data_IF_234118560533
#
_entry.id   IF_234118560533
#
_cell.length_a   1.000
_cell.length_b   1.000
_cell.length_c   1.000
_cell.angle_alpha   90.00
_cell.angle_beta   90.00
_cell.angle_gamma   90.00
#
_symmetry.space_group_name_H-M   'P 1'
#
loop_
_entity.id
_entity.type
_entity.pdbx_description
1 polymer ?
#
# COMPACT_ATOMS: atom_id res chain seq x y z
N UNK A 1 35.50 -1.22 -4.72
CA UNK A 1 35.35 -1.22 -6.33
C UNK A 1 34.34 0.28 -6.48
N UNK A 2 34.93 1.14 -6.12
CA UNK A 2 34.41 2.67 -6.42
C UNK A 2 33.81 3.31 -7.78
N UNK A 3 32.73 3.17 -8.12
CA UNK A 3 32.33 3.25 -9.20
C UNK A 3 32.68 4.63 -9.68
N UNK A 4 32.55 5.46 -10.75
CA UNK A 4 33.22 6.81 -11.51
C UNK A 4 31.83 7.03 -10.38
N UNK A 5 31.98 8.67 -10.30
CA UNK A 5 31.25 9.26 -9.62
C UNK A 5 30.59 10.37 -10.20
N UNK A 6 29.66 10.14 -10.89
CA UNK A 6 29.01 11.36 -11.92
C UNK A 6 27.80 12.07 -10.79
N UNK A 7 28.63 14.17 -11.79
CA UNK A 7 28.23 15.17 -10.86
C UNK A 7 26.92 15.28 -11.50
N UNK A 8 25.93 15.64 -10.09
CA UNK A 8 24.57 16.13 -10.96
C UNK A 8 24.13 16.73 -12.06
N UNK A 9 25.20 17.27 -12.78
CA UNK A 9 25.12 17.29 -14.05
C UNK A 9 25.14 16.98 -14.70
N UNK A 10 26.02 15.82 -15.28
CA UNK A 10 25.47 14.32 -15.71
C UNK A 10 24.79 13.60 -15.37
N UNK A 11 24.25 13.44 -14.41
CA UNK A 11 23.22 12.65 -13.93
C UNK A 11 21.82 13.51 -14.30
N UNK A 12 21.83 14.89 -14.18
CA UNK A 12 20.95 15.84 -15.32
C UNK A 12 20.50 15.41 -16.71
N UNK A 13 21.72 15.28 -17.11
CA UNK A 13 21.69 15.05 -18.52
C UNK A 13 21.03 13.53 -19.15
N UNK A 14 21.65 12.52 -18.17
CA UNK A 14 21.22 11.56 -18.18
C UNK A 14 19.68 11.16 -17.97
N UNK A 15 18.65 12.36 -17.64
CA UNK A 15 17.31 12.02 -17.37
C UNK A 15 16.62 11.59 -16.35
N UNK A 16 17.86 11.69 -15.08
CA UNK A 16 18.03 11.07 -13.69
C UNK A 16 17.30 12.36 -12.95
N UNK A 17 15.62 11.71 -12.09
CA UNK A 17 15.01 12.93 -11.76
C UNK A 17 15.44 12.29 -9.70
N UNK A 18 15.54 13.22 -9.43
CA UNK A 18 15.89 12.86 -7.94
C UNK A 18 14.46 13.10 -6.98
N UNK A 19 14.01 12.00 -6.89
CA UNK A 19 13.18 12.15 -6.01
C UNK A 19 13.32 12.80 -4.50
N UNK A 20 13.03 13.42 -3.86
CA UNK A 20 13.49 14.04 -2.88
C UNK A 20 12.53 13.83 -2.20
N UNK A 21 12.11 12.74 -1.19
CA UNK A 21 10.86 12.63 -0.30
C UNK A 21 10.09 13.34 0.55
N UNK A 22 9.01 14.11 -0.10
CA UNK A 22 8.53 14.89 0.68
C UNK A 22 8.51 14.59 2.30
N UNK A 23 8.38 13.41 2.51
CA UNK A 23 8.87 13.08 4.13
C UNK A 23 9.90 13.00 4.24
N UNK A 24 10.63 13.77 5.31
CA UNK A 24 11.97 13.48 6.10
C UNK A 24 12.91 12.05 5.86
N UNK A 25 13.67 11.37 5.50
CA UNK A 25 13.73 10.19 5.50
C UNK A 25 13.77 9.95 7.67
N UNK A 26 12.70 9.11 7.73
CA UNK A 26 12.57 8.84 9.02
C UNK A 26 13.36 7.89 10.07
N UNK A 27 14.77 8.82 10.26
CA UNK A 27 15.78 8.12 11.19
C UNK A 27 16.73 7.52 10.06
N UNK A 28 18.06 7.41 10.29
CA UNK A 28 19.02 6.99 9.61
C UNK A 28 18.92 5.18 10.41
N UNK A 29 19.09 4.17 9.26
CA UNK A 29 19.07 2.86 9.67
C UNK A 29 20.54 2.99 10.25
N UNK A 30 20.33 2.58 11.55
CA UNK A 30 21.72 2.17 12.33
C UNK A 30 22.26 0.23 12.19
N UNK A 31 23.56 0.02 11.76
CA UNK A 31 23.95 -1.14 11.95
C UNK A 31 24.41 -1.33 13.00
N UNK A 32 23.44 -2.29 14.01
CA UNK A 32 23.95 -2.61 15.52
C UNK A 32 24.13 -4.27 15.17
N UNK A 33 25.46 -4.72 15.60
CA UNK A 33 25.01 -6.08 14.99
C UNK A 33 24.69 -7.14 13.54
N UNK A 34 25.24 -6.04 12.52
CA UNK A 34 24.64 -6.74 11.37
C UNK A 34 23.36 -6.37 10.62
N UNK A 35 22.60 -6.06 11.87
CA UNK A 35 21.18 -5.88 11.74
C UNK A 35 21.03 -4.26 11.44
N UNK A 36 20.38 -4.06 10.37
CA UNK A 36 19.97 -2.49 10.01
C UNK A 36 18.68 -2.41 11.20
N UNK A 37 18.85 -1.13 11.99
CA UNK A 37 17.66 -0.94 13.06
C UNK A 37 17.57 0.64 13.11
N UNK A 38 16.44 0.99 12.86
CA UNK A 38 15.66 2.15 13.26
C UNK A 38 16.08 2.31 14.69
N UNK A 39 16.55 3.66 15.05
CA UNK A 39 16.44 4.05 16.73
C UNK A 39 15.95 4.84 16.87
N UNK A 40 15.47 4.78 18.78
CA UNK A 40 14.44 6.02 18.69
C UNK A 40 15.46 6.67 19.76
N UNK A 41 14.49 8.26 20.04
CA UNK A 41 15.18 9.27 20.85
C UNK A 41 14.43 8.94 21.84
N UNK A 42 13.19 8.41 21.87
CA UNK A 42 12.88 8.35 23.67
C UNK A 42 11.74 6.62 23.06
N UNK A 43 10.63 6.11 24.40
CA UNK A 43 9.76 5.42 23.90
C UNK A 43 8.69 5.97 23.65
N UNK A 44 8.16 6.94 23.80
CA UNK A 44 7.32 7.78 23.48
C UNK A 44 7.33 7.85 21.46
N UNK A 45 7.98 7.96 21.15
CA UNK A 45 8.17 8.47 19.87
C UNK A 45 8.46 7.19 18.95
N UNK A 46 9.05 6.01 19.64
CA UNK A 46 9.04 4.86 19.04
C UNK A 46 7.08 4.51 19.17
N UNK A 47 6.78 4.71 19.81
CA UNK A 47 4.95 4.40 19.96
C UNK A 47 4.31 5.15 18.72
N UNK A 48 4.82 6.29 18.87
CA UNK A 48 3.83 7.16 17.85
C UNK A 48 4.30 6.65 16.40
N UNK A 49 5.82 6.58 15.85
CA UNK A 49 6.12 5.86 15.06
C UNK A 49 5.36 4.49 14.44
N UNK A 50 5.29 3.84 15.30
CA UNK A 50 4.73 2.56 15.39
C UNK A 50 3.72 2.56 14.84
N UNK A 51 2.73 3.58 15.94
CA UNK A 51 0.61 3.52 15.52
C UNK A 51 1.39 4.53 14.00
N UNK A 52 1.74 5.56 13.26
CA UNK A 52 1.93 5.76 12.05
C UNK A 52 1.90 5.07 10.89
N UNK A 53 3.05 3.68 11.69
CA UNK A 53 3.49 2.78 10.54
C UNK A 53 1.96 1.50 10.14
N UNK A 54 1.28 1.30 11.06
CA UNK A 54 0.35 1.02 11.28
C UNK A 54 -0.74 1.37 9.97
N UNK A 55 -1.04 2.44 10.34
CA UNK A 55 -2.20 3.39 9.53
C UNK A 55 -1.88 3.64 7.77
N UNK A 56 -0.35 3.99 8.09
CA UNK A 56 -0.13 3.88 6.47
C UNK A 56 0.35 3.02 5.93
N UNK A 57 0.52 1.78 6.45
CA UNK A 57 0.29 0.31 5.83
C UNK A 57 -1.00 -0.17 5.61
N UNK A 58 -2.05 0.29 6.55
CA UNK A 58 -3.36 -0.10 6.43
C UNK A 58 -4.06 0.29 5.13
N UNK A 59 -3.49 1.78 4.82
CA UNK A 59 -4.18 2.37 4.15
C UNK A 59 -3.66 2.14 2.59
N UNK A 60 -2.06 2.18 2.56
CA UNK A 60 -1.67 1.53 1.28
C UNK A 60 -2.28 -0.27 0.89
N UNK A 61 -2.22 -1.16 2.02
CA UNK A 61 -2.88 -2.52 1.81
C UNK A 61 -4.46 -2.30 1.04
N UNK A 62 -4.78 -1.02 1.49
CA UNK A 62 -6.66 -1.22 1.16
C UNK A 62 -6.98 -0.07 -0.08
N UNK A 63 -5.98 0.38 -0.50
CA UNK A 63 -5.49 1.06 -1.87
C UNK A 63 -5.82 -0.28 -2.97
N UNK A 64 -4.26 -1.07 -2.25
CA UNK A 64 -3.96 -2.22 -3.74
C UNK A 64 -5.27 -3.32 -3.46
N UNK A 65 -5.90 -3.46 -2.58
CA UNK A 65 -7.35 -4.03 -2.17
C UNK A 65 -7.76 -3.39 -3.24
N UNK A 66 -8.26 -2.12 -2.90
CA UNK A 66 -9.68 -1.39 -4.43
C UNK A 66 -9.31 -2.02 -5.28
N UNK A 67 -7.96 -2.10 -6.27
CA UNK A 67 -7.83 -2.60 -7.44
C UNK A 67 -8.68 -3.79 -7.69
N UNK A 68 -8.14 -4.79 -6.77
CA UNK A 68 -8.85 -6.06 -6.87
C UNK A 68 -10.22 -6.35 -6.98
N UNK A 69 -10.82 -5.21 -5.89
CA UNK A 69 -11.74 -5.45 -5.77
C UNK A 69 -12.93 -4.95 -6.81
N UNK A 70 -12.43 -3.50 -7.31
CA UNK A 70 -12.88 -3.28 -8.91
C UNK A 70 -12.98 -4.63 -9.97
N UNK A 71 -12.08 -5.72 -10.29
CA UNK A 71 -12.10 -6.55 -10.45
C UNK A 71 -13.04 -7.85 -10.32
N UNK A 72 -13.22 -8.14 -9.13
CA UNK A 72 -14.17 -9.03 -9.00
C UNK A 72 -15.50 -8.39 -8.70
N UNK A 73 -15.43 -7.09 -8.72
CA UNK A 73 -17.05 -6.50 -9.47
C UNK A 73 -17.47 -6.55 -10.45
N UNK A 74 -16.68 -6.14 -11.12
CA UNK A 74 -16.56 -6.10 -12.86
C UNK A 74 -17.28 -7.77 -13.25
N UNK A 75 -16.85 -8.83 -12.61
CA UNK A 75 -16.48 -10.10 -13.39
C UNK A 75 -17.95 -10.38 -12.24
N UNK A 76 -18.61 -9.88 -11.38
CA UNK A 76 -19.53 -9.86 -10.46
C UNK A 76 -21.01 -10.34 -11.40
N UNK A 77 -20.93 -8.45 -11.74
CA UNK A 77 -22.02 -7.96 -11.98
C UNK A 77 -22.21 -7.90 -13.50
N UNK A 78 -20.44 -7.66 -14.29
CA UNK A 78 -21.40 -7.59 -15.42
C UNK A 78 -21.60 -9.26 -16.65
N UNK A 79 -21.02 -10.26 -15.43
CA UNK A 79 -21.14 -11.65 -15.68
C UNK A 79 -20.03 -11.83 -17.01
N UNK A 80 -20.26 -13.51 -17.64
CA UNK A 80 -19.37 -13.68 -18.93
C UNK A 80 -19.68 -13.25 -20.02
N UNK A 81 -18.70 -12.38 -20.52
CA UNK A 81 -18.18 -12.26 -22.12
C UNK A 81 -19.11 -12.81 -22.81
N UNK A 82 -19.83 -14.10 -22.96
CA UNK A 82 -20.58 -14.72 -24.03
C UNK A 82 -22.31 -14.09 -23.63
N UNK A 83 -22.40 -13.40 -22.45
CA UNK A 83 -23.72 -13.18 -22.72
C UNK A 83 -23.86 -12.27 -23.42
N UNK A 84 -23.30 -11.25 -24.12
CA UNK A 84 -23.44 -10.06 -25.02
C UNK A 84 -23.08 -10.54 -26.23
N UNK A 85 -23.63 -11.67 -26.77
CA UNK A 85 -23.72 -12.66 -28.10
C UNK A 85 -25.08 -12.92 -27.79
N UNK A 86 -25.67 -12.89 -26.74
CA UNK A 86 -27.24 -13.62 -26.60
C UNK A 86 -27.82 -12.32 -26.75
N UNK A 87 -28.72 -11.66 -27.52
CA UNK A 87 -29.46 -10.74 -27.55
C UNK A 87 -30.91 -10.86 -26.89
N UNK A 88 -31.26 -11.99 -26.70
CA UNK A 88 -32.90 -12.37 -26.21
C UNK A 88 -32.71 -12.90 -24.14
N UNK A 89 -31.45 -12.80 -23.41
CA UNK A 89 -31.45 -12.85 -22.22
C UNK A 89 -31.53 -11.10 -21.94
N UNK A 90 -32.52 -11.34 -20.73
CA UNK A 90 -32.95 -9.94 -19.92
C UNK A 90 -31.34 -10.13 -19.14
N UNK A 91 -30.87 -8.12 -18.99
CA UNK A 91 -29.61 -8.51 -18.36
C UNK A 91 -28.60 -7.36 -18.94
N UNK A 92 -29.20 -7.18 -20.64
CA UNK A 92 -28.22 -6.07 -21.24
C UNK A 92 -29.55 -4.70 -20.56
N UNK A 93 -28.46 -3.96 -20.54
CA UNK A 93 -28.48 -2.46 -20.08
C UNK A 93 -29.69 -1.91 -19.18
N UNK A 94 -29.27 -1.79 -18.07
CA UNK A 94 -29.13 -0.28 -17.21
C UNK A 94 -27.75 0.00 -16.57
N UNK A 95 -27.34 1.32 -17.12
CA UNK A 95 -26.08 1.45 -16.69
C UNK A 95 -26.14 2.01 -15.17
N UNK A 96 -27.06 2.21 -14.72
CA UNK A 96 -27.10 2.30 -13.39
C UNK A 96 -27.39 1.21 -11.97
N UNK A 97 -28.19 0.45 -12.88
CA UNK A 97 -27.79 -0.56 -11.97
C UNK A 97 -26.84 -1.60 -11.75
N UNK A 98 -26.25 -1.45 -12.97
CA UNK A 98 -24.48 -1.44 -13.23
C UNK A 98 -23.58 -1.45 -12.33
N UNK A 99 -23.42 0.33 -12.06
CA UNK A 99 -23.24 1.03 -10.99
C UNK A 99 -23.35 0.42 -9.32
N UNK A 100 -24.74 0.50 -9.28
CA UNK A 100 -24.98 0.04 -8.03
C UNK A 100 -24.80 -1.55 -7.58
N UNK A 101 -24.87 -2.52 -8.26
CA UNK A 101 -24.01 -3.48 -8.35
C UNK A 101 -22.43 -3.43 -7.59
N UNK A 102 -21.67 -2.55 -8.91
CA UNK A 102 -20.54 -2.71 -8.54
C UNK A 102 -19.64 -1.94 -7.60
N UNK A 103 -20.61 -0.81 -6.92
CA UNK A 103 -20.40 0.09 -5.67
C UNK A 103 -20.51 -1.19 -4.51
N UNK A 104 -21.75 -2.22 -4.47
CA UNK A 104 -21.96 -2.83 -3.46
C UNK A 104 -21.12 -4.15 -2.85
N UNK A 105 -20.81 -4.52 -4.46
CA UNK A 105 -19.32 -5.59 -4.45
C UNK A 105 -17.65 -5.06 -4.09
N UNK A 106 -17.90 -3.88 -4.33
CA UNK A 106 -16.29 -2.83 -3.91
C UNK A 106 -16.61 -2.65 -2.30
N UNK A 107 -17.64 -2.44 -2.05
CA UNK A 107 -17.72 -2.17 -0.52
C UNK A 107 -17.55 -3.25 0.45
N UNK A 108 -18.53 -4.27 0.01
CA UNK A 108 -18.15 -5.86 0.92
C UNK A 108 -16.61 -6.39 0.87
N UNK A 109 -16.63 -6.01 -0.39
CA UNK A 109 -14.88 -6.64 -0.87
C UNK A 109 -13.79 -6.44 0.23
N UNK A 110 -14.01 -4.65 0.22
CA UNK A 110 -12.90 -3.54 0.98
C UNK A 110 -13.37 -4.13 2.28
N UNK A 111 -14.71 -4.05 2.97
CA UNK A 111 -15.21 -4.12 4.55
C UNK A 111 -14.39 -6.00 4.54
N UNK A 112 -14.61 -7.12 3.82
CA UNK A 112 -13.80 -8.16 4.13
C UNK A 112 -12.24 -7.90 3.83
N UNK A 113 -11.91 -7.19 3.21
CA UNK A 113 -9.81 -6.72 3.12
C UNK A 113 -9.79 -6.20 4.49
N UNK A 114 -10.33 -5.62 4.97
CA UNK A 114 -10.22 -4.26 6.27
C UNK A 114 -9.12 -5.19 7.47
N UNK A 115 -9.97 -6.14 8.11
CA UNK A 115 -9.13 -6.89 9.04
C UNK A 115 -7.84 -7.80 8.60
N UNK A 116 -7.83 -7.98 7.02
CA UNK A 116 -6.55 -8.74 6.46
C UNK A 116 -5.38 -7.79 6.66
N UNK A 117 -5.88 -6.45 6.48
CA UNK A 117 -4.78 -5.06 6.15
C UNK A 117 -4.48 -4.85 7.60
N UNK A 118 -5.31 -5.00 8.69
CA UNK A 118 -4.81 -4.11 10.22
C UNK A 118 -4.32 -5.80 10.61
N UNK A 119 -4.64 -6.75 10.31
CA UNK A 119 -3.48 -7.72 10.61
C UNK A 119 -2.16 -7.91 10.13
N UNK A 120 -1.93 -7.42 8.87
CA UNK A 120 -1.15 -7.25 8.15
C UNK A 120 -0.06 -6.11 8.46
N UNK A 121 -0.57 -5.37 9.15
CA UNK A 121 -0.18 -3.98 9.65
C UNK A 121 0.71 -4.42 10.89
N UNK A 122 -0.09 -4.57 11.14
CA UNK A 122 0.17 -5.00 13.08
C UNK A 122 1.50 -5.88 13.15
N UNK A 123 1.35 -6.80 11.99
CA UNK A 123 2.72 -8.32 12.31
C UNK A 123 4.22 -7.04 11.40
N UNK A 124 3.75 -6.42 10.30
CA UNK A 124 4.80 -6.02 9.36
C UNK A 124 5.26 -4.84 10.40
N UNK A 125 4.53 -4.13 11.18
CA UNK A 125 4.85 -2.51 11.96
C UNK A 125 5.69 -3.18 13.38
N UNK A 126 5.34 -4.15 13.84
CA UNK A 126 6.04 -4.68 15.26
C UNK A 126 7.44 -5.37 14.81
N UNK A 127 7.46 -6.15 13.66
CA UNK A 127 8.81 -6.54 13.22
C UNK A 127 9.80 -5.25 12.78
N UNK A 128 9.27 -3.93 12.46
CA UNK A 128 10.36 -3.36 12.35
C UNK A 128 10.35 -2.27 13.47
N UNK A 129 9.65 -1.67 14.51
CA UNK A 129 9.80 -1.72 15.95
C UNK A 129 10.11 -2.55 17.50
N UNK A 130 11.19 -2.74 17.54
CA UNK A 130 11.92 -3.74 18.30
C UNK A 130 11.22 -2.99 19.52
N UNK A 131 10.94 -3.66 20.81
CA UNK A 131 10.89 -2.79 21.89
C UNK A 131 12.16 -3.07 22.78
N UNK A 132 13.44 -3.12 22.31
CA UNK A 132 14.78 -3.28 22.79
C UNK A 132 15.87 -2.22 22.52
N UNK A 133 15.34 -1.12 21.32
CA UNK A 133 16.09 -0.26 20.81
C UNK A 133 15.84 1.74 20.62
N UNK A 134 16.05 1.72 21.96
CA UNK A 134 16.16 3.18 21.69
C UNK A 134 17.68 3.65 23.09
N UNK A 135 17.91 4.56 22.63
CA UNK A 135 19.32 5.54 23.79
C UNK A 135 19.03 5.74 24.76
N UNK A 136 18.98 5.05 25.92
CA UNK A 136 18.46 5.67 27.57
C UNK A 136 19.54 7.43 27.69
#
# INVERSE_FOLDING_TARGET
>A
MDGPQLSDQQLRELGVTFHEPTLPAIRETVVIEGRRCRVFRSEAERKASLEACKVEVVKNCLNGARSSCVMKAMDTCRGPAWRRWLPFLPGAKDPRNMEACEARVVEECLSGAAEGCTTHAAQLCAQSHPSRMWLE
#
